data_IF_585975249064
#
_entry.id   IF_585975249064
#
_cell.length_a   1.000
_cell.length_b   1.000
_cell.length_c   1.000
_cell.angle_alpha   90.00
_cell.angle_beta   90.00
_cell.angle_gamma   90.00
#
_symmetry.space_group_name_H-M   'P 1'
#
loop_
_entity.id
_entity.type
_entity.pdbx_description
1 polymer ?
#
# COMPACT_ATOMS: atom_id res chain seq x y z
N UNK A 1 -14.15 11.76 -14.65
CA UNK A 1 -15.31 12.71 -14.61
C UNK A 1 -15.69 13.52 -13.58
N UNK A 2 -15.75 14.92 -13.84
CA UNK A 2 -16.52 15.28 -12.40
C UNK A 2 -18.20 14.95 -12.04
N UNK A 3 -18.25 14.92 -10.87
CA UNK A 3 -19.81 14.43 -10.38
C UNK A 3 -19.91 15.50 -9.55
N UNK A 4 -20.89 15.46 -8.86
CA UNK A 4 -21.09 16.96 -8.00
C UNK A 4 -21.90 15.75 -6.70
N UNK A 5 -21.52 16.45 -5.17
CA UNK A 5 -21.39 15.94 -4.10
C UNK A 5 -22.80 15.30 -3.72
N UNK A 6 -24.14 15.12 -4.73
CA UNK A 6 -25.40 14.64 -5.01
C UNK A 6 -25.32 13.72 -5.59
N UNK A 7 -24.04 13.75 -6.48
CA UNK A 7 -24.21 12.36 -7.60
C UNK A 7 -22.93 11.57 -6.86
N UNK A 8 -22.04 11.69 -5.91
CA UNK A 8 -21.08 10.90 -4.80
C UNK A 8 -22.13 10.36 -3.82
N UNK A 9 -22.94 11.26 -3.41
CA UNK A 9 -23.93 10.90 -2.16
C UNK A 9 -25.30 9.72 -2.87
N UNK A 10 -25.40 9.53 -3.83
CA UNK A 10 -25.94 8.29 -4.61
C UNK A 10 -25.29 6.99 -4.71
N UNK A 11 -24.06 7.61 -5.10
CA UNK A 11 -23.10 6.35 -5.06
C UNK A 11 -22.63 5.31 -3.65
N UNK A 12 -22.65 6.08 -2.46
CA UNK A 12 -22.27 6.04 -1.45
C UNK A 12 -22.82 6.92 -0.22
N UNK A 13 -24.37 6.25 0.17
CA UNK A 13 -25.58 7.04 0.70
C UNK A 13 -25.17 7.16 1.73
N UNK A 14 -24.46 6.10 2.85
CA UNK A 14 -23.59 6.49 4.17
C UNK A 14 -22.74 7.95 4.23
N UNK A 15 -22.23 8.04 2.71
CA UNK A 15 -21.32 9.36 3.06
C UNK A 15 -22.04 10.45 3.98
N UNK A 16 -21.80 11.00 4.30
CA UNK A 16 -21.89 12.56 4.56
C UNK A 16 -20.70 13.79 3.25
N UNK A 17 -22.24 14.41 2.89
CA UNK A 17 -21.45 15.52 1.38
C UNK A 17 -21.49 16.75 1.57
N UNK A 18 -22.26 17.08 2.57
CA UNK A 18 -22.36 18.86 2.82
C UNK A 18 -21.33 19.19 2.92
N UNK A 19 -20.11 19.31 2.97
CA UNK A 19 -18.78 19.51 2.34
C UNK A 19 -17.91 19.89 1.61
N UNK A 20 -18.62 18.33 0.59
CA UNK A 20 -18.26 18.33 -0.72
C UNK A 20 -18.06 19.30 -1.46
N UNK A 21 -17.18 19.82 -2.16
CA UNK A 21 -16.82 20.39 -3.13
C UNK A 21 -16.70 20.38 -4.46
N UNK A 22 -16.55 19.17 -4.82
CA UNK A 22 -16.35 18.64 -5.74
C UNK A 22 -15.63 17.03 -5.53
N UNK A 23 -16.39 16.32 -6.47
CA UNK A 23 -15.77 14.81 -6.81
C UNK A 23 -15.61 14.26 -8.18
N UNK A 24 -14.57 12.98 -8.07
CA UNK A 24 -13.93 12.93 -9.75
C UNK A 24 -14.73 11.31 -9.72
N UNK A 25 -15.35 10.86 -10.04
CA UNK A 25 -15.42 9.60 -10.73
C UNK A 25 -14.79 9.08 -12.17
N UNK A 26 -14.17 7.45 -11.72
CA UNK A 26 -13.34 6.78 -12.87
C UNK A 26 -13.75 5.37 -13.10
N UNK A 27 -14.90 5.84 -14.17
CA UNK A 27 -15.64 4.18 -14.28
C UNK A 27 -14.93 3.47 -14.43
N UNK A 28 -13.76 3.00 -14.98
CA UNK A 28 -12.90 2.23 -15.55
C UNK A 28 -11.91 1.75 -14.30
N UNK A 29 -11.45 2.40 -13.28
CA UNK A 29 -11.21 2.41 -12.35
C UNK A 29 -11.63 0.83 -11.37
N UNK A 30 -10.34 0.74 -10.67
CA UNK A 30 -10.84 -0.73 -9.90
C UNK A 30 -10.42 -1.22 -8.89
N UNK A 31 -9.98 -2.26 -8.12
CA UNK A 31 -9.58 -3.06 -7.12
C UNK A 31 -8.91 -4.26 -7.86
N UNK A 32 -8.03 -5.01 -7.44
CA UNK A 32 -6.91 -6.05 -7.21
C UNK A 32 -6.37 -6.87 -6.37
N UNK A 33 -6.66 -7.66 -6.34
CA UNK A 33 -5.80 -8.33 -5.10
C UNK A 33 -4.25 -8.55 -5.58
N UNK A 34 -3.73 -8.05 -4.67
CA UNK A 34 -1.96 -7.66 -4.95
C UNK A 34 -0.99 -9.27 -5.17
N UNK A 35 -1.65 -10.29 -4.87
CA UNK A 35 -0.90 -11.21 -4.40
C UNK A 35 -1.38 -11.62 -6.22
N UNK A 36 -2.83 -12.09 -6.42
CA UNK A 36 -3.21 -12.47 -7.66
C UNK A 36 -2.19 -11.39 -8.58
N UNK A 37 -2.19 -10.28 -8.49
CA UNK A 37 -1.67 -9.51 -9.94
C UNK A 37 0.27 -9.86 -10.08
N UNK A 38 0.48 -9.86 -8.96
CA UNK A 38 1.87 -9.74 -8.78
C UNK A 38 2.17 -11.74 -9.25
N UNK A 39 1.16 -12.59 -9.60
CA UNK A 39 1.27 -13.95 -9.77
C UNK A 39 1.16 -13.84 -11.28
N UNK A 40 0.45 -12.73 -11.77
CA UNK A 40 -0.41 -12.86 -12.98
C UNK A 40 0.59 -12.02 -13.88
N UNK A 41 1.62 -11.26 -13.31
CA UNK A 41 2.93 -10.68 -14.08
C UNK A 41 3.90 -11.70 -14.30
N UNK A 42 4.25 -12.32 -12.96
CA UNK A 42 4.74 -13.32 -12.63
C UNK A 42 4.86 -14.40 -13.58
N UNK A 43 3.89 -14.86 -14.12
CA UNK A 43 3.22 -15.73 -15.09
C UNK A 43 3.78 -14.92 -16.71
N UNK A 44 2.89 -13.85 -16.89
CA UNK A 44 3.58 -12.97 -18.06
C UNK A 44 4.77 -12.82 -18.49
N UNK A 45 6.07 -12.83 -17.31
CA UNK A 45 7.37 -12.89 -17.80
C UNK A 45 7.88 -13.67 -17.89
N UNK A 46 7.46 -14.95 -17.34
CA UNK A 46 7.68 -16.32 -17.90
C UNK A 46 7.74 -17.19 -19.18
N UNK A 47 6.48 -16.19 -19.28
CA UNK A 47 5.73 -16.82 -20.75
C UNK A 47 6.65 -15.77 -21.96
N UNK A 48 6.91 -14.48 -21.38
CA UNK A 48 7.83 -13.98 -22.13
C UNK A 48 9.53 -14.59 -22.32
N UNK A 49 10.03 -15.53 -21.13
CA UNK A 49 11.17 -15.87 -21.57
C UNK A 49 12.19 -15.02 -20.17
N UNK A 50 11.40 -14.73 -19.12
CA UNK A 50 12.00 -14.34 -18.30
C UNK A 50 12.40 -15.80 -17.24
N UNK A 51 13.29 -15.26 -16.54
CA UNK A 51 13.66 -16.41 -15.07
C UNK A 51 13.28 -15.76 -14.39
N UNK A 52 12.52 -16.52 -13.16
CA UNK A 52 12.02 -15.87 -12.26
C UNK A 52 12.86 -17.01 -10.88
N UNK A 53 13.48 -16.35 -9.92
CA UNK A 53 14.56 -17.13 -9.05
C UNK A 53 14.16 -16.84 -7.82
N UNK A 54 13.59 -17.78 -6.83
CA UNK A 54 13.02 -17.36 -5.47
C UNK A 54 13.86 -18.02 -4.43
N UNK A 55 13.84 -17.58 -3.24
CA UNK A 55 14.60 -18.06 -2.38
C UNK A 55 16.27 -17.64 -2.52
N UNK A 56 16.58 -16.02 -3.56
CA UNK A 56 17.62 -15.83 -3.57
C UNK A 56 18.36 -14.65 -2.97
N UNK A 57 19.07 -14.50 -1.79
CA UNK A 57 19.57 -12.95 -1.36
C UNK A 57 20.73 -12.17 -2.16
N UNK A 58 19.81 -11.00 -2.74
CA UNK A 58 20.79 -10.34 -3.71
C UNK A 58 21.49 -9.29 -2.25
N UNK A 59 22.92 -9.92 -2.43
CA UNK A 59 23.95 -8.95 -1.58
C UNK A 59 24.65 -7.58 -1.90
N UNK A 60 24.30 -7.60 -3.40
CA UNK A 60 25.20 -6.55 -3.66
C UNK A 60 25.25 -6.13 -5.24
N UNK A 61 25.72 -5.15 -6.13
CA UNK A 61 25.71 -5.51 -6.82
C UNK A 61 27.57 -5.26 -7.37
N UNK A 62 27.85 -5.63 -8.66
CA UNK A 62 29.23 -5.45 -9.31
C UNK A 62 29.47 -4.58 -10.04
N UNK A 63 30.20 -3.64 -10.33
CA UNK A 63 30.45 -2.37 -11.19
C UNK A 63 31.98 -2.59 -11.74
N UNK A 64 32.23 -1.96 -13.20
CA UNK A 64 33.84 -2.00 -13.12
C UNK A 64 33.55 -0.19 -14.32
N UNK A 65 34.76 0.37 -13.62
CA UNK A 65 34.65 1.95 -14.55
C UNK A 65 33.38 2.35 -14.25
N UNK A 66 32.52 2.66 -13.20
CA UNK A 66 31.24 3.14 -12.90
C UNK A 66 30.28 2.70 -14.00
N UNK A 67 30.45 1.48 -14.69
CA UNK A 67 29.30 0.40 -15.24
C UNK A 67 28.70 -0.15 -14.36
N UNK A 68 27.56 -1.12 -14.31
CA UNK A 68 27.32 -2.16 -13.62
C UNK A 68 27.62 -3.61 -14.73
N UNK A 69 27.99 -4.28 -13.83
CA UNK A 69 28.77 -6.07 -14.47
C UNK A 69 27.58 -6.85 -13.96
N UNK A 70 26.85 -7.16 -13.03
CA UNK A 70 26.01 -8.05 -12.40
C UNK A 70 25.83 -7.31 -10.86
N UNK A 71 25.01 -8.78 -10.23
CA UNK A 71 24.89 -9.00 -8.86
C UNK A 71 25.56 -9.93 -8.76
N UNK A 72 25.64 -9.73 -6.96
CA UNK A 72 25.95 -10.85 -5.81
C UNK A 72 25.00 -11.37 -5.18
N UNK A 73 24.92 -12.29 -4.88
CA UNK A 73 24.19 -13.59 -4.19
C UNK A 73 24.62 -14.38 -2.99
N UNK A 74 23.67 -14.68 -2.40
CA UNK A 74 24.11 -16.11 -1.37
C UNK A 74 24.27 -17.47 -2.08
N UNK A 75 24.15 -17.19 -3.49
CA UNK A 75 24.37 -18.70 -4.24
C UNK A 75 25.22 -18.45 -5.38
N UNK A 76 25.98 -17.06 -5.67
CA UNK A 76 27.07 -16.63 -6.28
C UNK A 76 26.51 -15.58 -7.29
N UNK A 77 27.53 -14.90 -7.86
CA UNK A 77 27.44 -14.18 -8.99
C UNK A 77 26.41 -13.97 -10.17
N UNK A 78 25.42 -13.13 -10.64
CA UNK A 78 24.90 -12.98 -11.92
C UNK A 78 25.45 -11.83 -12.50
N UNK A 79 26.36 -12.25 -14.23
CA UNK A 79 26.52 -11.15 -14.99
C UNK A 79 25.06 -10.72 -15.65
N UNK A 80 25.41 -9.28 -15.54
CA UNK A 80 24.50 -8.07 -15.77
C UNK A 80 24.66 -6.43 -16.30
N UNK A 81 24.38 -6.35 -17.28
CA UNK A 81 24.61 -5.00 -17.48
C UNK A 81 23.90 -3.92 -17.61
N UNK A 82 22.74 -4.07 -16.79
CA UNK A 82 21.82 -3.57 -16.30
C UNK A 82 20.95 -4.10 -15.10
N UNK A 83 20.91 -3.38 -14.25
CA UNK A 83 20.52 -4.18 -12.96
C UNK A 83 19.12 -2.91 -11.93
N UNK A 84 18.29 -3.42 -12.15
CA UNK A 84 16.61 -2.82 -11.30
C UNK A 84 16.79 -3.09 -10.10
N UNK A 85 16.67 -2.07 -9.26
CA UNK A 85 16.12 -2.01 -7.69
C UNK A 85 14.72 -2.31 -7.71
N UNK A 86 14.51 -3.32 -7.54
CA UNK A 86 12.80 -3.06 -7.10
C UNK A 86 12.87 -3.98 -6.04
N UNK A 87 13.32 -3.45 -4.99
CA UNK A 87 13.51 -4.27 -3.47
C UNK A 87 12.15 -4.08 -2.19
N UNK A 88 11.62 -2.97 -2.91
CA UNK A 88 10.93 -2.42 -1.83
C UNK A 88 11.17 -1.54 -0.51
N UNK A 89 10.73 -2.01 0.64
CA UNK A 89 11.38 -1.33 1.68
C UNK A 89 12.99 -1.40 2.17
N UNK A 90 13.71 -3.07 1.19
CA UNK A 90 15.07 -3.07 1.56
C UNK A 90 15.95 -2.07 0.22
N UNK A 91 14.84 -1.14 -0.88
CA UNK A 91 16.08 -0.80 -1.86
C UNK A 91 16.56 0.36 -1.23
N UNK A 92 16.70 1.18 -0.02
CA UNK A 92 17.78 1.93 0.56
C UNK A 92 19.63 0.94 0.62
N UNK A 93 18.70 -0.16 1.33
CA UNK A 93 20.16 -1.20 1.57
C UNK A 93 20.75 -1.76 0.83
N UNK A 94 20.16 -2.04 -0.55
CA UNK A 94 20.55 -2.61 -1.76
C UNK A 94 21.39 -1.39 -2.71
N UNK A 95 20.86 -0.02 -2.68
CA UNK A 95 21.19 1.01 -2.74
C UNK A 95 22.66 1.61 -1.85
N UNK A 96 23.06 1.84 -0.76
CA UNK A 96 23.84 1.88 0.11
C UNK A 96 25.22 0.97 -0.22
N UNK A 97 25.09 -0.11 -0.53
CA UNK A 97 25.66 -1.64 -1.54
C UNK A 97 26.18 -1.27 -2.61
N UNK A 98 25.63 -0.33 -3.46
CA UNK A 98 25.94 0.12 -4.92
C UNK A 98 26.58 1.50 -4.79
N UNK A 99 26.26 2.77 -3.70
CA UNK A 99 27.22 3.65 -3.63
C UNK A 99 25.83 4.71 -4.46
N UNK A 100 24.49 4.02 -4.56
CA UNK A 100 23.35 4.83 -5.32
C UNK A 100 22.99 5.19 -3.67
N UNK A 101 22.44 6.56 -3.99
CA UNK A 101 21.27 6.93 -2.48
C UNK A 101 20.15 6.59 -2.80
N UNK A 102 19.25 5.93 -2.26
CA UNK A 102 17.81 5.37 -2.44
C UNK A 102 17.30 6.63 -1.25
N UNK A 103 16.21 7.54 -1.58
CA UNK A 103 15.86 8.57 -0.47
C UNK A 103 14.61 7.84 0.05
N UNK A 104 14.37 6.33 0.41
CA UNK A 104 13.69 5.76 1.46
C UNK A 104 13.43 5.36 2.30
N UNK A 105 12.35 5.48 3.37
CA UNK A 105 12.52 5.37 4.72
C UNK A 105 10.86 4.71 4.93
N UNK A 106 11.10 3.23 5.31
CA UNK A 106 10.08 2.57 5.91
C UNK A 106 9.25 3.34 6.78
N UNK A 107 7.60 3.10 6.79
CA UNK A 107 7.14 4.12 8.05
C UNK A 107 6.03 2.82 8.11
N UNK A 108 5.01 3.18 8.85
CA UNK A 108 4.10 2.37 9.24
C UNK A 108 2.76 3.07 8.47
N UNK A 109 2.05 2.23 7.93
CA UNK A 109 0.40 2.28 7.07
C UNK A 109 -0.17 1.71 8.09
N UNK A 110 -1.80 2.07 8.05
CA UNK A 110 -2.91 1.66 9.24
C UNK A 110 -4.04 1.47 8.24
N UNK A 111 -4.97 0.48 8.46
CA UNK A 111 -6.17 0.22 7.79
C UNK A 111 -6.99 -0.81 8.85
N UNK A 112 -8.08 -0.47 8.78
CA UNK A 112 -8.82 -1.13 9.71
C UNK A 112 -10.05 -1.48 8.90
N UNK A 113 -10.75 -2.70 8.40
CA UNK A 113 -11.87 -3.33 8.87
C UNK A 113 -12.78 -3.43 9.55
N UNK A 114 -14.01 -2.73 9.34
CA UNK A 114 -15.28 -2.93 10.12
C UNK A 114 -16.11 -4.31 10.32
N UNK A 115 -16.54 -4.45 11.20
CA UNK A 115 -17.63 -5.76 10.99
C UNK A 115 -18.84 -5.13 9.89
N UNK A 116 -19.66 -5.88 9.94
CA UNK A 116 -20.66 -5.70 8.64
C UNK A 116 -21.92 -4.78 8.77
N UNK A 117 -21.59 -4.29 7.66
CA UNK A 117 -22.96 -2.77 7.81
C UNK A 117 -23.73 -2.98 6.71
N UNK A 118 -24.92 -3.30 6.81
CA UNK A 118 -26.07 -2.97 5.82
C UNK A 118 -26.29 -2.15 4.87
N UNK A 119 -25.13 -1.33 4.42
CA UNK A 119 -25.42 -0.46 3.46
C UNK A 119 -24.34 -0.99 2.56
N UNK A 120 -22.97 -1.67 3.07
CA UNK A 120 -21.60 -1.97 2.41
C UNK A 120 -22.02 -3.51 1.36
N UNK A 121 -21.90 -3.20 0.06
CA UNK A 121 -22.07 -3.64 -0.83
C UNK A 121 -21.27 -3.89 -1.96
N UNK A 122 -20.90 -5.18 -2.75
CA UNK A 122 -19.57 -5.23 -3.30
C UNK A 122 -19.99 -3.98 -4.86
N UNK A 123 -20.63 -3.59 -4.79
CA UNK A 123 -20.70 -2.80 -6.03
C UNK A 123 -20.19 -1.06 -5.74
N UNK A 124 -20.14 -1.30 -4.31
CA UNK A 124 -19.86 0.33 -3.89
C UNK A 124 -18.10 0.56 -4.55
N UNK A 125 -18.01 1.67 -5.57
CA UNK A 125 -16.92 2.17 -5.71
C UNK A 125 -15.45 2.50 -4.75
N UNK A 126 -14.70 2.23 -4.97
CA UNK A 126 -13.77 2.94 -4.28
C UNK A 126 -13.73 4.28 -3.79
N UNK A 127 -13.08 4.98 -2.71
CA UNK A 127 -13.76 6.50 -2.37
C UNK A 127 -11.86 6.57 -1.58
N UNK A 128 -11.54 7.51 -2.13
CA UNK A 128 -10.44 8.50 -1.64
C UNK A 128 -10.96 9.93 -0.88
N UNK A 129 -10.69 10.25 0.01
CA UNK A 129 -10.95 11.64 0.56
C UNK A 129 -9.61 12.11 1.01
N UNK A 130 -8.92 12.99 0.24
CA UNK A 130 -7.28 13.17 1.02
C UNK A 130 -7.48 14.45 1.58
N UNK A 131 -8.98 14.71 1.65
CA UNK A 131 -8.64 16.07 2.87
C UNK A 131 -8.75 15.81 4.44
N UNK A 132 -9.42 14.53 4.30
CA UNK A 132 -9.68 13.95 5.47
C UNK A 132 -8.46 12.65 5.14
N UNK A 133 -7.61 12.57 4.15
CA UNK A 133 -6.14 11.28 4.65
C UNK A 133 -7.03 10.18 5.09
N UNK A 134 -8.08 10.02 4.59
CA UNK A 134 -8.62 8.70 3.61
C UNK A 134 -9.23 7.75 2.79
N UNK A 135 -8.75 6.48 2.73
CA UNK A 135 -9.58 6.18 1.74
C UNK A 135 -10.65 4.68 1.84
N UNK A 136 -11.57 4.33 0.95
CA UNK A 136 -12.73 3.58 1.89
C UNK A 136 -13.32 2.42 0.44
N UNK A 137 -13.56 1.27 0.95
CA UNK A 137 -14.35 0.51 0.37
C UNK A 137 -14.84 -0.73 0.77
N UNK A 138 -15.70 -1.27 0.36
CA UNK A 138 -16.07 -2.57 0.58
C UNK A 138 -15.52 -3.81 0.84
N UNK A 139 -15.26 -4.20 2.00
CA UNK A 139 -14.49 -5.49 2.47
C UNK A 139 -15.16 -6.89 3.08
N UNK A 140 -16.04 -7.17 2.72
CA UNK A 140 -16.38 -8.95 2.88
C UNK A 140 -17.42 -8.17 3.91
N UNK A 141 -18.51 -6.92 3.51
CA UNK A 141 -20.12 -7.07 4.25
C UNK A 141 -19.37 -5.97 5.01
N UNK A 142 -18.39 -5.37 5.37
CA UNK A 142 -17.92 -4.16 5.61
C UNK A 142 -17.38 -3.43 5.59
N UNK A 143 -16.67 -2.41 5.76
CA UNK A 143 -15.52 -1.19 5.41
C UNK A 143 -14.80 -1.41 5.41
N UNK A 144 -13.28 -1.59 4.49
CA UNK A 144 -12.67 -0.85 5.00
C UNK A 144 -11.84 0.74 5.00
N UNK A 145 -11.50 1.09 6.04
CA UNK A 145 -10.82 2.42 6.20
C UNK A 145 -9.21 2.46 6.30
N UNK A 146 -8.84 2.64 5.07
CA UNK A 146 -7.21 2.85 5.44
C UNK A 146 -6.91 4.57 5.26
N UNK A 147 -5.68 3.99 5.57
CA UNK A 147 -5.22 5.64 6.70
C UNK A 147 -3.73 6.23 5.58
N UNK A 148 -4.11 8.13 5.14
CA UNK A 148 -3.15 8.49 4.28
C UNK A 148 -2.23 9.59 5.36
N UNK A 149 -2.09 9.35 6.25
CA UNK A 149 -1.48 9.75 7.80
C UNK A 149 -0.16 10.61 7.09
N UNK A 150 -0.59 12.14 7.23
CA UNK A 150 0.87 12.79 6.86
C UNK A 150 1.82 12.56 7.20
N UNK A 151 2.21 12.27 8.97
CA UNK A 151 3.29 12.02 9.94
C UNK A 151 3.32 10.35 10.16
N UNK A 152 3.82 10.00 8.97
CA UNK A 152 3.92 7.94 9.48
C UNK A 152 4.48 8.16 9.84
N UNK A 153 4.44 7.21 11.03
CA UNK A 153 5.85 6.51 12.30
C UNK A 153 6.84 5.97 11.34
N UNK A 154 7.87 6.25 11.33
CA UNK A 154 9.34 5.57 10.66
C UNK A 154 9.55 4.20 11.28
N UNK A 155 9.59 3.37 10.82
CA UNK A 155 9.90 2.20 10.66
C UNK A 155 11.38 1.49 10.76
N UNK A 156 11.80 0.63 11.61
CA UNK A 156 13.34 0.32 11.47
C UNK A 156 14.45 1.55 11.21
N UNK A 157 14.64 2.33 11.66
CA UNK A 157 15.49 3.58 11.26
C UNK A 157 17.05 2.63 10.98
N UNK A 158 17.37 1.78 11.45
CA UNK A 158 18.63 1.05 11.77
C UNK A 158 18.94 0.18 10.91
N UNK A 159 17.84 0.16 9.35
CA UNK A 159 17.84 -1.07 8.67
C UNK A 159 16.83 -1.98 8.95
N UNK A 160 16.68 -2.87 7.58
CA UNK A 160 15.25 -3.51 7.65
C UNK A 160 15.48 -4.91 8.20
N UNK A 161 15.24 -5.62 8.89
CA UNK A 161 15.59 -6.90 9.37
C UNK A 161 14.97 -7.64 7.89
N UNK A 162 16.81 -8.43 7.81
CA UNK A 162 16.05 -9.67 6.31
C UNK A 162 15.34 -10.74 6.28
N UNK A 163 14.52 -11.23 7.41
CA UNK A 163 14.09 -12.40 7.86
C UNK A 163 12.34 -11.81 8.23
N UNK A 164 12.34 -10.25 7.48
CA UNK A 164 10.42 -10.13 7.81
C UNK A 164 10.10 -10.14 6.68
N UNK A 165 8.90 -10.99 6.99
CA UNK A 165 7.62 -11.22 5.75
C UNK A 165 6.48 -11.00 6.11
N UNK A 166 5.59 -10.13 5.52
CA UNK A 166 4.72 -10.15 6.09
C UNK A 166 3.95 -9.09 7.78
N UNK A 167 4.68 -8.40 7.87
CA UNK A 167 4.91 -7.97 9.57
C UNK A 167 3.50 -7.03 9.68
N UNK A 168 3.38 -7.45 10.82
CA UNK A 168 2.22 -6.65 11.60
C UNK A 168 2.96 -6.37 12.59
N UNK A 169 2.18 -4.96 12.56
CA UNK A 169 3.05 -4.17 13.86
C UNK A 169 2.01 -3.51 14.78
N UNK A 170 2.76 -3.38 15.83
CA UNK A 170 1.84 -3.03 17.58
C UNK A 170 1.03 -1.32 16.19
N UNK A 171 -0.39 -1.63 16.97
CA UNK A 171 -0.90 -0.39 16.86
C UNK A 171 -1.24 1.01 17.31
N UNK A 172 -0.71 1.71 16.89
CA UNK A 172 -0.38 3.11 17.82
C UNK A 172 -1.79 3.98 17.78
N UNK A 173 -2.84 3.78 18.41
CA UNK A 173 -3.70 4.68 18.68
C UNK A 173 -4.15 5.96 18.90
N UNK A 174 -3.14 6.01 19.44
CA UNK A 174 -2.79 7.96 19.63
C UNK A 174 -2.81 8.52 18.33
N UNK A 175 -1.95 7.91 17.41
CA UNK A 175 -1.24 8.60 16.10
C UNK A 175 -2.34 8.50 14.82
N UNK A 176 -3.36 7.39 14.95
CA UNK A 176 -4.52 6.87 14.18
C UNK A 176 -6.15 7.48 14.75
N UNK A 177 -5.93 7.91 15.56
CA UNK A 177 -7.12 8.18 16.25
C UNK A 177 -7.94 9.56 15.09
N UNK A 178 -7.19 10.77 15.28
CA UNK A 178 -8.01 11.95 14.55
C UNK A 178 -7.87 11.72 13.58
N UNK A 179 -7.34 10.62 12.79
CA UNK A 179 -7.57 10.00 11.03
C UNK A 179 -8.97 9.20 11.16
N UNK A 180 -9.04 8.09 12.14
CA UNK A 180 -10.17 7.21 12.38
C UNK A 180 -11.59 8.14 12.67
N UNK A 181 -11.38 9.13 13.08
CA UNK A 181 -12.24 10.46 13.86
C UNK A 181 -12.73 10.93 12.32
N UNK A 182 -12.38 11.63 11.56
CA UNK A 182 -11.99 12.17 10.48
C UNK A 182 -12.59 11.10 9.32
N UNK A 183 -12.59 9.96 9.35
CA UNK A 183 -13.48 8.73 8.48
C UNK A 183 -14.82 8.68 9.22
N UNK A 184 -14.98 8.64 10.40
CA UNK A 184 -16.06 8.28 10.79
C UNK A 184 -17.03 10.06 10.70
N UNK A 185 -16.29 10.94 10.49
CA UNK A 185 -17.26 12.09 10.11
C UNK A 185 -17.62 12.06 8.77
N UNK A 186 -17.02 11.22 7.66
CA UNK A 186 -17.43 11.11 6.79
C UNK A 186 -18.56 10.36 6.45
N UNK A 187 -18.00 9.42 7.29
CA UNK A 187 -19.12 7.77 7.20
C UNK A 187 -19.78 8.02 8.74
N UNK A 188 -20.72 8.94 9.17
CA UNK A 188 -21.49 9.08 10.18
C UNK A 188 -21.67 7.38 11.03
N UNK A 189 -22.37 6.57 10.32
CA UNK A 189 -22.54 5.69 10.41
C UNK A 189 -21.83 4.34 10.96
N UNK A 190 -20.22 4.82 10.74
CA UNK A 190 -18.83 3.92 10.94
C UNK A 190 -18.84 3.99 12.49
N UNK A 191 -19.62 4.88 13.33
CA UNK A 191 -19.36 5.59 14.54
C UNK A 191 -20.08 4.08 15.28
N UNK A 192 -21.08 3.57 15.08
CA UNK A 192 -21.62 1.86 15.52
C UNK A 192 -20.69 0.88 15.51
N UNK A 193 -19.96 0.65 14.40
CA UNK A 193 -19.54 -0.37 13.81
C UNK A 193 -18.49 -0.64 14.50
N UNK A 194 -18.58 -1.96 14.87
CA UNK A 194 -17.26 -2.93 15.30
C UNK A 194 -15.89 -3.02 14.71
N UNK A 195 -14.71 -2.94 15.09
CA UNK A 195 -13.67 -3.37 13.97
C UNK A 195 -13.33 -4.60 14.24
N UNK A 196 -13.44 -5.53 12.86
CA UNK A 196 -13.44 -7.12 12.60
C UNK A 196 -11.98 -6.91 13.01
N UNK A 197 -10.83 -5.98 11.84
CA UNK A 197 -9.45 -6.20 12.05
C UNK A 197 -8.80 -4.83 12.08
N UNK A 198 -7.65 -4.63 12.48
CA UNK A 198 -7.11 -3.36 12.72
C UNK A 198 -5.52 -4.24 11.97
N UNK A 199 -4.64 -3.26 11.23
CA UNK A 199 -3.52 -3.33 10.75
C UNK A 199 -2.69 -2.83 10.33
N UNK A 200 -1.69 -2.54 10.90
CA UNK A 200 -0.33 -2.05 10.71
C UNK A 200 0.94 -2.71 10.08
N UNK A 201 1.44 -2.09 8.76
CA UNK A 201 2.41 -2.63 8.32
C UNK A 201 3.38 -1.79 7.90
N UNK A 202 4.81 -1.94 7.56
CA UNK A 202 5.53 -1.63 7.05
C UNK A 202 5.46 -1.49 5.48
N UNK A 203 5.66 0.17 4.91
CA UNK A 203 5.07 0.22 3.61
C UNK A 203 6.33 1.54 3.46
N UNK A 204 6.57 1.52 2.26
CA UNK A 204 7.87 2.70 1.20
C UNK A 204 7.46 3.44 0.60
#
# INVERSE_FOLDING_TARGET
QEISAAEFGRMWPAAKTDDVLAAFHVPDEGRVNPADLAMAYAKGARMRGARIVEGVTVTGVTSDRGRVTGVVTDRGTIAAEVVVNAAGMWARELGERTVVSVPLQAAEHYYLITDTVDWAHPDLPVVEDPDRYGYYREEGGGVLVGLFEPVAGPWSLDGIPTDVAFASLPTDWDRIGPYLSAAMDRFPSLHDAGVRTMFCGPES
#
